data_IF_494745736638
#
_entry.id   IF_494745736638
#
_cell.length_a   1.000
_cell.length_b   1.000
_cell.length_c   1.000
_cell.angle_alpha   90.00
_cell.angle_beta   90.00
_cell.angle_gamma   90.00
#
_symmetry.space_group_name_H-M   'P 1'
#
loop_
_entity.id
_entity.type
_entity.pdbx_description
1 polymer ?
#
# COMPACT_ATOMS: atom_id res chain seq x y z
N UNK A 1 -3.39 21.65 3.51
CA UNK A 1 -3.58 20.26 2.50
C UNK A 1 -4.29 19.51 2.90
N UNK A 2 -5.62 18.90 1.91
CA UNK A 2 -6.45 18.41 2.42
C UNK A 2 -6.19 17.24 1.99
N UNK A 3 -6.26 15.95 2.68
CA UNK A 3 -6.13 14.39 2.75
C UNK A 3 -7.18 14.17 1.82
N UNK A 4 -7.29 13.96 0.39
CA UNK A 4 -8.45 13.15 -0.27
C UNK A 4 -8.72 12.02 -0.81
N UNK A 5 -7.38 11.21 -0.18
CA UNK A 5 -7.57 10.03 -0.45
C UNK A 5 -6.48 8.91 0.34
N UNK A 6 -6.15 9.01 2.14
CA UNK A 6 -5.41 8.45 2.80
C UNK A 6 -4.78 7.32 2.30
N UNK A 7 -5.53 6.48 1.59
CA UNK A 7 -4.54 5.39 0.90
C UNK A 7 -3.27 5.50 -0.18
N UNK A 8 -3.45 6.22 -0.97
CA UNK A 8 -2.51 6.47 -2.02
C UNK A 8 -1.20 7.53 -1.62
N UNK A 9 -1.82 8.57 -0.78
CA UNK A 9 -0.92 9.16 0.21
C UNK A 9 -0.25 8.32 1.45
N UNK A 10 -0.43 6.95 1.65
CA UNK A 10 0.00 6.18 2.55
C UNK A 10 1.31 5.08 1.59
N UNK A 11 0.46 4.82 0.43
CA UNK A 11 1.40 4.31 -0.72
C UNK A 11 2.24 4.88 -1.47
N UNK A 12 2.24 5.99 -2.14
CA UNK A 12 2.90 7.12 -2.00
C UNK A 12 4.50 6.93 -1.32
N UNK A 13 3.98 7.42 -0.12
CA UNK A 13 5.31 7.33 0.88
C UNK A 13 6.06 5.60 1.29
N UNK A 14 5.21 4.33 1.15
CA UNK A 14 5.99 3.66 1.24
C UNK A 14 6.79 3.03 -0.46
N UNK A 15 6.40 3.86 -1.62
CA UNK A 15 7.11 3.67 -2.29
C UNK A 15 8.56 4.74 -2.70
N UNK A 16 8.52 6.18 -1.95
CA UNK A 16 9.22 6.91 -2.07
C UNK A 16 10.31 6.16 -1.18
N UNK A 17 10.21 5.61 0.22
CA UNK A 17 11.24 5.37 1.30
C UNK A 17 11.55 3.94 0.41
N UNK A 18 10.82 3.11 0.08
CA UNK A 18 11.77 2.02 -0.79
C UNK A 18 12.06 2.47 -1.69
N UNK A 19 12.35 3.20 -2.54
CA UNK A 19 13.02 3.74 -3.77
C UNK A 19 14.45 4.42 -2.88
N UNK A 20 14.51 4.92 -1.63
CA UNK A 20 15.55 5.60 -1.08
C UNK A 20 16.16 4.30 -0.26
N UNK A 21 15.85 2.65 -0.19
CA UNK A 21 16.03 1.40 0.56
C UNK A 21 15.80 1.53 2.18
N UNK A 22 15.25 2.44 2.30
CA UNK A 22 14.66 2.72 3.62
C UNK A 22 13.61 1.25 4.39
N UNK A 23 14.86 0.66 5.72
CA UNK A 23 14.23 -0.38 6.18
C UNK A 23 12.93 0.30 6.67
N UNK A 24 12.20 0.98 6.85
CA UNK A 24 11.03 1.39 7.70
C UNK A 24 10.31 2.75 7.22
N UNK A 25 8.80 2.55 7.16
CA UNK A 25 8.06 3.54 6.54
C UNK A 25 6.87 3.65 7.52
N UNK A 26 6.70 5.19 7.83
CA UNK A 26 5.39 5.38 8.79
C UNK A 26 4.50 6.11 7.96
N UNK A 27 3.68 5.55 8.38
CA UNK A 27 2.28 5.65 7.47
C UNK A 27 1.48 6.23 8.60
N UNK A 28 0.29 7.19 8.59
CA UNK A 28 -0.79 7.68 8.97
C UNK A 28 -1.75 6.72 9.16
N UNK A 29 -2.84 5.88 10.54
CA UNK A 29 -3.48 4.87 10.40
C UNK A 29 -4.71 5.20 9.90
N UNK A 30 -5.10 4.40 9.07
CA UNK A 30 -6.42 3.76 8.47
C UNK A 30 -6.57 2.79 8.27
N UNK A 31 -8.28 2.20 8.51
CA UNK A 31 -8.68 0.97 8.61
C UNK A 31 -8.22 0.47 7.20
N UNK A 32 -8.51 1.35 5.90
CA UNK A 32 -8.17 0.55 4.76
C UNK A 32 -6.84 0.31 4.32
N UNK A 33 -6.16 1.12 4.83
CA UNK A 33 -4.91 0.44 4.95
C UNK A 33 -4.18 -0.61 5.76
N UNK A 34 -4.67 -0.93 6.73
CA UNK A 34 -4.43 -2.18 7.54
C UNK A 34 -4.71 -3.10 6.87
N UNK A 35 -6.24 -3.48 6.36
CA UNK A 35 -6.52 -4.48 5.07
C UNK A 35 -5.63 -4.37 4.51
N UNK A 36 -5.33 -3.58 3.96
CA UNK A 36 -4.34 -3.82 2.42
C UNK A 36 -3.09 -4.59 2.89
N UNK A 37 -2.10 -3.88 3.74
CA UNK A 37 -0.89 -3.96 4.54
C UNK A 37 -0.84 -5.85 5.09
N UNK A 38 -1.92 -6.58 5.44
CA UNK A 38 -2.57 -7.76 5.90
C UNK A 38 -2.24 -8.37 4.35
N UNK A 39 -3.00 -8.02 3.46
CA UNK A 39 -2.72 -9.05 1.80
C UNK A 39 -1.29 -8.70 1.81
N UNK A 40 -0.41 -7.61 1.86
CA UNK A 40 0.86 -7.52 1.51
C UNK A 40 1.36 -8.53 2.21
N UNK A 41 1.36 -8.77 3.36
CA UNK A 41 2.21 -9.48 4.20
C UNK A 41 1.80 -11.38 3.78
N UNK A 42 0.92 -11.38 3.73
CA UNK A 42 0.33 -12.51 3.28
C UNK A 42 0.75 -13.53 2.15
N UNK A 43 1.53 -11.91 1.08
CA UNK A 43 2.36 -12.56 -0.14
C UNK A 43 3.39 -12.78 -0.22
N UNK A 44 4.25 -12.13 1.22
CA UNK A 44 5.27 -11.74 1.95
C UNK A 44 6.09 -11.21 0.80
N UNK A 45 5.48 -9.55 0.82
CA UNK A 45 6.03 -7.96 0.16
C UNK A 45 6.54 -7.45 1.21
N UNK A 46 5.90 -7.48 2.66
CA UNK A 46 6.43 -7.18 3.51
C UNK A 46 6.30 -7.73 4.81
N UNK A 47 7.25 -7.77 5.75
CA UNK A 47 7.73 -8.58 6.37
C UNK A 47 7.37 -8.31 7.71
N UNK A 48 6.82 -7.07 8.54
CA UNK A 48 6.20 -6.86 9.77
C UNK A 48 5.34 -5.23 9.62
N UNK A 49 4.22 -5.65 10.32
CA UNK A 49 3.98 -4.08 10.50
C UNK A 49 3.22 -3.54 12.72
N UNK A 50 3.71 -2.85 12.56
CA UNK A 50 3.28 -2.42 14.10
C UNK A 50 2.46 -1.30 14.07
N UNK A 51 0.99 -1.02 14.62
CA UNK A 51 0.21 0.05 15.15
C UNK A 51 0.78 0.47 16.54
N UNK A 52 1.18 1.85 16.26
CA UNK A 52 1.28 2.50 17.34
C UNK A 52 0.25 3.39 17.71
N UNK A 53 -0.20 3.95 18.92
CA UNK A 53 -0.83 4.89 19.58
C UNK A 53 -0.48 6.06 19.87
N UNK A 54 -0.33 7.10 18.76
CA UNK A 54 -0.19 8.05 19.45
C UNK A 54 -1.54 8.87 19.14
N UNK A 55 -1.83 9.38 20.59
CA UNK A 55 -3.17 10.03 21.23
C UNK A 55 -3.75 11.25 20.37
N UNK A 56 -3.21 11.43 19.14
CA UNK A 56 -3.62 11.99 18.59
C UNK A 56 -4.52 11.43 16.81
N UNK A 57 -3.41 10.49 16.37
CA UNK A 57 -3.75 10.20 15.37
C UNK A 57 -3.08 8.90 15.08
N UNK A 58 -3.52 8.08 15.43
CA UNK A 58 -2.10 6.65 15.35
C UNK A 58 -1.33 6.30 14.00
N UNK A 59 -0.48 5.65 14.20
CA UNK A 59 0.92 5.45 12.90
C UNK A 59 0.90 3.93 13.10
N UNK A 60 1.21 3.71 11.43
CA UNK A 60 1.59 2.27 11.47
C UNK A 60 2.75 2.39 10.87
N UNK A 61 3.78 1.68 11.71
CA UNK A 61 5.14 1.62 11.03
C UNK A 61 5.60 0.19 10.66
N UNK A 62 5.70 0.37 9.42
CA UNK A 62 5.94 -0.69 8.23
C UNK A 62 7.25 -1.04 7.68
N UNK A 63 7.76 -2.30 8.18
CA UNK A 63 9.30 -3.03 8.04
C UNK A 63 9.33 -3.28 6.42
N UNK A 64 10.10 -2.76 5.48
CA UNK A 64 9.97 -3.08 4.07
C UNK A 64 11.32 -4.30 3.86
N UNK A 65 10.65 -5.05 3.15
CA UNK A 65 12.04 -6.15 2.61
C UNK A 65 12.94 -6.11 1.58
N UNK A 66 12.53 -4.54 0.70
CA UNK A 66 12.97 -4.31 -0.90
C UNK A 66 12.62 -4.78 -1.68
N UNK A 67 11.83 -5.70 -1.75
CA UNK A 67 11.48 -6.52 -2.75
C UNK A 67 10.06 -6.26 -3.76
N UNK A 68 9.73 -5.35 -3.77
CA UNK A 68 8.79 -4.21 -3.61
C UNK A 68 8.85 -3.15 -5.02
N UNK A 69 8.64 -3.36 -6.09
CA UNK A 69 8.88 -2.77 -7.19
C UNK A 69 8.31 -1.46 -7.39
N UNK A 70 6.75 -1.36 -7.39
CA UNK A 70 5.77 -0.44 -7.93
C UNK A 70 4.47 -0.62 -6.84
N UNK A 71 4.19 0.39 -6.44
CA UNK A 71 2.17 -0.17 -5.35
C UNK A 71 1.40 1.55 -5.86
N UNK A 72 0.37 0.91 -5.60
CA UNK A 72 -0.21 1.95 -6.52
C UNK A 72 -1.76 2.03 -5.63
N UNK A 73 -2.90 2.95 -5.73
CA UNK A 73 -4.05 3.08 -5.75
C UNK A 73 -4.53 3.61 -7.23
N UNK A 74 -5.45 2.69 -7.44
CA UNK A 74 -5.64 2.83 -9.06
C UNK A 74 -7.27 3.93 -8.52
N UNK A 75 -7.65 4.81 -9.11
CA UNK A 75 -8.55 5.47 -9.10
C UNK A 75 -8.72 6.24 -11.00
N UNK A 76 -10.33 6.84 -10.49
CA UNK A 76 -11.42 6.51 -9.85
C UNK A 76 -11.10 4.98 -9.47
N UNK A 77 -12.46 5.01 -8.34
CA UNK A 77 -12.27 2.96 -8.38
C UNK A 77 -13.27 2.70 -9.43
N UNK A 78 -13.05 1.81 -10.87
CA UNK A 78 -13.93 1.38 -11.65
C UNK A 78 -14.28 0.17 -10.98
N UNK A 79 -15.81 -0.35 -11.03
CA UNK A 79 -16.73 -1.42 -11.21
C UNK A 79 -16.04 -2.39 -12.33
N UNK A 80 -15.47 -3.57 -11.70
CA UNK A 80 -15.29 -4.71 -12.45
C UNK A 80 -15.87 -5.86 -12.19
N UNK A 81 -16.34 -5.88 -13.45
CA UNK A 81 -17.04 -7.61 -13.67
C UNK A 81 -16.34 -8.32 -13.95
N UNK A 82 -16.63 -9.83 -13.57
CA UNK A 82 -15.79 -10.86 -13.78
C UNK A 82 -15.38 -11.34 -14.79
N UNK A 83 -15.65 -10.81 -15.96
CA UNK A 83 -15.54 -10.91 -17.58
C UNK A 83 -14.32 -10.38 -17.88
N UNK A 84 -14.45 -8.63 -17.49
CA UNK A 84 -13.24 -7.64 -17.91
C UNK A 84 -12.11 -7.98 -17.18
N UNK A 85 -12.13 -9.20 -15.71
CA UNK A 85 -10.68 -9.08 -15.17
C UNK A 85 -9.37 -9.71 -16.00
N UNK A 86 -9.31 -9.98 -16.93
CA UNK A 86 -8.25 -10.75 -17.73
C UNK A 86 -7.78 -9.32 -17.87
N UNK A 87 -8.90 -7.79 -18.49
CA UNK A 87 -7.99 -7.05 -19.42
C UNK A 87 -7.93 -6.33 -18.00
N UNK A 88 -7.96 -6.01 -17.06
CA UNK A 88 -7.52 -5.77 -16.08
C UNK A 88 -6.27 -6.15 -15.66
N UNK A 89 -6.15 -7.39 -15.42
CA UNK A 89 -4.77 -7.87 -15.13
C UNK A 89 -3.41 -7.69 -16.01
N UNK A 90 -3.49 -7.78 -17.48
CA UNK A 90 -2.73 -7.15 -18.53
C UNK A 90 -2.70 -6.02 -18.27
N UNK A 91 -3.66 -5.11 -18.08
CA UNK A 91 -3.14 -4.08 -18.45
C UNK A 91 -2.09 -3.53 -17.11
N UNK A 92 -2.34 -4.05 -16.12
CA UNK A 92 -1.70 -3.68 -14.09
C UNK A 92 -0.79 -4.26 -14.01
N UNK A 93 -0.47 -5.40 -13.96
CA UNK A 93 0.47 -6.60 -13.70
C UNK A 93 1.37 -6.40 -15.03
N UNK A 94 2.85 -6.35 -14.88
CA UNK A 94 3.75 -6.69 -15.65
C UNK A 94 3.29 -8.41 -15.73
N UNK A 95 3.76 -8.52 -17.24
CA UNK A 95 4.06 -10.25 -18.02
C UNK A 95 4.91 -11.33 -17.22
N UNK A 96 4.29 -12.17 -16.47
CA UNK A 96 5.08 -13.53 -16.14
C UNK A 96 5.60 -14.41 -17.14
#
# INVERSE_FOLDING_TARGET
>A
MVCMNDLADALKGINNDEKRDKCQVLVRLCFKIIWFLIVMMKHAFIAKFQITDDHRAGKIIVNLTGKLNKHGVIRPRFEVQLKNLGKCQNNLLPFF
#
